data_IF_681529762914
#
_entry.id   IF_681529762914
#
_cell.length_a   1.000
_cell.length_b   1.000
_cell.length_c   1.000
_cell.angle_alpha   90.00
_cell.angle_beta   90.00
_cell.angle_gamma   90.00
#
_symmetry.space_group_name_H-M   'P 1'
#
loop_
_entity.id
_entity.type
_entity.pdbx_description
1 polymer ?
#
# COMPACT_ATOMS: atom_id res chain seq x y z
N UNK A 1 -24.60 -16.89 13.63
CA UNK A 1 -24.88 -15.81 12.38
C UNK A 1 -23.93 -14.22 12.31
N UNK A 2 -23.84 -14.11 13.76
CA UNK A 2 -22.67 -13.01 14.13
C UNK A 2 -21.18 -13.38 13.72
N UNK A 3 -20.61 -14.56 13.47
CA UNK A 3 -19.91 -15.02 13.51
C UNK A 3 -19.40 -15.22 12.27
N UNK A 4 -20.62 -15.98 11.43
CA UNK A 4 -20.62 -15.95 9.46
C UNK A 4 -20.12 -14.83 9.36
N UNK A 5 -21.51 -13.95 9.97
CA UNK A 5 -21.04 -12.57 9.46
C UNK A 5 -19.91 -11.57 9.76
N UNK A 6 -19.48 -11.86 10.15
CA UNK A 6 -17.76 -11.68 10.77
C UNK A 6 -17.10 -11.86 10.05
N UNK A 7 -17.20 -13.08 9.35
CA UNK A 7 -16.27 -13.89 8.79
C UNK A 7 -16.80 -13.96 7.34
N UNK A 8 -17.84 -13.50 7.00
CA UNK A 8 -18.14 -12.85 5.24
C UNK A 8 -17.69 -11.67 5.32
N UNK A 9 -17.86 -10.53 6.38
CA UNK A 9 -17.51 -9.12 6.78
C UNK A 9 -15.57 -9.69 6.27
N UNK A 10 -15.41 -9.86 7.07
CA UNK A 10 -13.76 -10.47 6.25
C UNK A 10 -13.17 -10.54 5.40
N UNK A 11 -13.73 -12.28 4.90
CA UNK A 11 -13.66 -12.18 3.13
C UNK A 11 -14.03 -11.34 2.15
N UNK A 12 -15.01 -10.54 2.74
CA UNK A 12 -15.50 -9.54 1.84
C UNK A 12 -14.20 -7.98 1.96
N UNK A 13 -13.85 -7.73 3.08
CA UNK A 13 -12.70 -6.79 3.31
C UNK A 13 -11.67 -7.32 2.40
N UNK A 14 -11.32 -8.67 2.88
CA UNK A 14 -10.45 -9.22 1.87
C UNK A 14 -10.10 -8.86 1.17
N UNK A 15 -10.84 -9.42 0.26
CA UNK A 15 -11.38 -9.31 -1.71
C UNK A 15 -11.51 -7.68 -1.90
N UNK A 16 -12.38 -6.93 -1.40
CA UNK A 16 -12.01 -5.44 -1.98
C UNK A 16 -11.03 -4.68 -1.34
N UNK A 17 -10.26 -5.26 -0.43
CA UNK A 17 -8.93 -4.63 -0.70
C UNK A 17 -7.71 -5.04 -1.76
N UNK A 18 -7.87 -6.57 -2.53
CA UNK A 18 -7.23 -6.85 -2.94
C UNK A 18 -7.85 -6.60 -4.43
N UNK A 19 -9.08 -6.27 -5.06
CA UNK A 19 -9.81 -5.70 -6.39
C UNK A 19 -9.06 -4.23 -5.91
N UNK A 20 -9.27 -3.43 -4.84
CA UNK A 20 -8.79 -1.98 -5.04
C UNK A 20 -7.17 -1.39 -5.47
N UNK A 21 -6.54 -2.47 -4.38
CA UNK A 21 -5.29 -2.57 -4.82
C UNK A 21 -4.93 -2.87 -6.20
N UNK A 22 -5.71 -3.90 -6.94
CA UNK A 22 -5.68 -4.62 -8.80
C UNK A 22 -5.81 -3.40 -9.34
N UNK A 23 -7.03 -2.77 -9.17
CA UNK A 23 -7.47 -1.72 -9.87
C UNK A 23 -6.44 -0.63 -9.96
N UNK A 24 -5.99 -0.18 -8.45
CA UNK A 24 -4.97 1.19 -8.53
C UNK A 24 -3.58 0.62 -9.26
N UNK A 25 -3.33 -0.30 -9.08
CA UNK A 25 -1.98 -1.06 -10.01
C UNK A 25 -2.25 -0.97 -11.71
N UNK A 26 -3.21 -1.81 -11.74
CA UNK A 26 -3.76 -1.76 -13.17
C UNK A 26 -3.49 -0.50 -13.65
N UNK A 27 -4.04 0.82 -12.97
CA UNK A 27 -4.22 1.79 -13.42
C UNK A 27 -2.86 2.48 -13.79
N UNK A 28 -2.06 2.23 -12.62
CA UNK A 28 -1.35 3.11 -12.40
C UNK A 28 -0.09 2.28 -13.83
N UNK A 29 -0.08 1.23 -13.95
CA UNK A 29 0.43 0.54 -15.55
C UNK A 29 0.12 1.29 -16.43
N UNK A 30 -1.64 1.65 -17.09
CA UNK A 30 -1.90 2.39 -18.09
C UNK A 30 -1.28 3.69 -18.27
N UNK A 31 -1.24 4.66 -16.94
CA UNK A 31 -0.88 6.02 -16.39
C UNK A 31 0.46 6.29 -16.82
N UNK A 32 1.88 4.88 -16.55
CA UNK A 32 2.93 4.98 -16.33
C UNK A 32 3.43 5.56 -17.91
N UNK A 33 3.21 5.02 -18.72
CA UNK A 33 3.42 5.29 -20.47
C UNK A 33 3.30 6.40 -20.64
N UNK A 34 2.30 7.43 -20.34
CA UNK A 34 1.50 8.70 -20.39
C UNK A 34 2.55 9.69 -19.55
N UNK A 35 3.39 9.31 -18.17
CA UNK A 35 4.18 9.78 -17.29
C UNK A 35 5.66 10.17 -18.05
N UNK A 36 5.70 8.94 -18.41
CA UNK A 36 6.90 8.25 -19.46
C UNK A 36 7.16 9.44 -20.58
N UNK A 37 6.28 9.96 -21.37
CA UNK A 37 6.50 10.48 -22.76
C UNK A 37 5.93 11.94 -22.27
N UNK A 38 4.77 12.61 -21.39
CA UNK A 38 4.24 13.45 -20.76
C UNK A 38 4.66 14.16 -19.82
N UNK A 39 5.36 13.15 -18.66
CA UNK A 39 5.17 13.78 -17.55
C UNK A 39 4.09 13.43 -16.83
N UNK A 40 4.40 13.61 -15.41
CA UNK A 40 3.52 13.81 -13.86
C UNK A 40 2.50 15.21 -13.86
N UNK A 41 2.65 16.40 -14.68
CA UNK A 41 2.47 17.36 -14.72
C UNK A 41 0.72 17.23 -15.64
N UNK A 42 0.96 16.77 -16.51
CA UNK A 42 0.14 16.05 -17.81
C UNK A 42 -1.10 15.37 -16.89
N UNK A 43 -0.84 14.75 -16.18
CA UNK A 43 -1.80 13.59 -15.41
C UNK A 43 -3.51 14.65 -14.72
N UNK A 44 -4.50 14.35 -15.07
CA UNK A 44 -5.36 15.18 -14.10
C UNK A 44 -5.34 15.04 -12.77
N UNK A 45 -5.88 15.20 -11.43
CA UNK A 45 -5.33 15.53 -10.30
C UNK A 45 -6.06 13.82 -9.69
N UNK A 46 -7.00 13.53 -10.03
CA UNK A 46 -7.41 12.35 -10.01
C UNK A 46 -6.52 10.86 -10.14
N UNK A 47 -5.82 11.16 -11.49
CA UNK A 47 -4.94 10.05 -11.66
C UNK A 47 -3.51 10.71 -11.19
N UNK A 48 -3.20 11.81 -10.74
CA UNK A 48 -2.14 12.12 -9.61
C UNK A 48 -2.23 11.50 -8.64
N UNK A 49 -2.91 11.68 -7.78
CA UNK A 49 -3.95 10.95 -6.75
C UNK A 49 -3.84 9.39 -6.78
N UNK A 50 -4.11 8.38 -7.86
CA UNK A 50 -4.02 7.20 -8.12
C UNK A 50 -2.50 6.60 -8.14
N UNK A 51 -1.68 7.13 -9.20
CA UNK A 51 -0.24 7.17 -9.09
C UNK A 51 0.79 7.07 -8.00
N UNK A 52 0.20 7.91 -6.88
CA UNK A 52 0.44 8.64 -5.78
C UNK A 52 0.57 7.46 -5.04
N UNK A 53 -0.62 6.79 -5.05
CA UNK A 53 -1.63 5.72 -4.21
C UNK A 53 -0.95 4.44 -4.47
N UNK A 54 -0.68 3.78 -5.85
CA UNK A 54 0.01 2.82 -6.43
C UNK A 54 1.46 2.90 -5.82
N UNK A 55 2.19 4.44 -5.66
CA UNK A 55 3.67 4.17 -6.03
C UNK A 55 3.30 3.46 -4.35
N UNK A 56 2.79 3.87 -3.16
CA UNK A 56 2.45 3.44 -1.89
C UNK A 56 2.15 2.52 -2.03
N UNK A 57 1.19 1.73 -2.30
CA UNK A 57 1.16 0.45 -2.12
C UNK A 57 1.96 -0.67 -2.83
N UNK A 58 3.12 -0.20 -3.61
CA UNK A 58 4.23 -1.00 -4.15
C UNK A 58 5.30 -0.87 -3.43
N UNK A 59 5.53 0.04 -2.75
CA UNK A 59 6.89 0.23 -1.01
C UNK A 59 6.23 -0.53 0.02
N UNK A 60 4.50 -0.61 0.01
CA UNK A 60 4.14 -1.27 1.18
C UNK A 60 3.88 -3.22 1.05
N UNK A 61 4.19 -3.34 0.00
CA UNK A 61 4.17 -4.64 -0.59
C UNK A 61 5.88 -5.18 -0.46
N UNK A 62 6.69 -4.33 -0.26
CA UNK A 62 8.12 -4.82 -0.39
C UNK A 62 8.47 -5.21 1.10
N UNK A 63 7.56 -5.75 1.84
CA UNK A 63 8.13 -6.15 3.44
C UNK A 63 9.13 -7.11 3.41
N UNK A 64 10.09 -6.50 4.16
CA UNK A 64 11.28 -7.57 4.52
C UNK A 64 10.62 -9.05 5.20
N UNK A 65 11.27 -10.02 4.45
CA UNK A 65 10.92 -11.42 4.85
C UNK A 65 12.31 -12.00 5.55
N UNK A 66 11.82 -12.85 6.81
CA UNK A 66 13.03 -13.75 7.51
C UNK A 66 14.04 -14.12 6.75
N UNK A 67 13.64 -15.04 5.73
CA UNK A 67 14.11 -15.81 4.73
C UNK A 67 15.24 -14.86 4.21
N UNK A 68 15.38 -13.65 4.16
CA UNK A 68 15.82 -12.73 3.05
C UNK A 68 16.89 -11.68 3.95
N UNK A 69 16.71 -12.05 5.28
CA UNK A 69 17.15 -10.76 6.64
C UNK A 69 18.49 -10.95 6.41
N UNK A 70 19.62 -11.88 5.68
CA UNK A 70 20.71 -12.12 5.41
C UNK A 70 21.45 -11.08 4.19
N UNK A 71 20.47 -11.32 3.45
CA UNK A 71 20.61 -10.43 1.95
C UNK A 71 19.89 -9.25 1.92
N UNK A 72 19.33 -8.86 2.62
CA UNK A 72 18.52 -7.37 3.12
C UNK A 72 19.54 -6.40 4.16
N UNK A 73 19.73 -7.05 5.48
CA UNK A 73 20.45 -6.40 6.44
C UNK A 73 19.67 -6.31 6.82
N UNK A 74 18.06 -6.37 7.00
CA UNK A 74 16.83 -5.94 7.36
C UNK A 74 15.90 -7.06 8.33
N UNK A 75 15.82 -6.76 9.79
CA UNK A 75 15.16 -8.35 10.03
C UNK A 75 13.65 -8.32 9.51
N UNK A 76 13.11 -9.39 9.43
CA UNK A 76 12.64 -9.62 8.80
C UNK A 76 10.82 -9.46 9.50
N UNK A 77 9.95 -9.24 8.87
CA UNK A 77 8.58 -8.91 9.70
C UNK A 77 7.50 -9.53 9.71
N UNK A 78 6.44 -10.07 10.42
CA UNK A 78 5.26 -10.83 10.44
C UNK A 78 4.29 -9.86 10.54
N UNK A 79 3.16 -9.65 9.57
CA UNK A 79 1.60 -8.61 9.77
C UNK A 79 0.79 -9.84 9.35
N UNK A 80 -0.10 -9.64 10.34
CA UNK A 80 -0.84 -10.14 10.60
C UNK A 80 -2.14 -9.88 9.11
N UNK A 81 -3.25 -11.34 8.49
CA UNK A 81 -4.08 -10.61 7.71
C UNK A 81 -5.06 -9.20 8.13
N UNK A 82 -5.34 -9.70 9.19
CA UNK A 82 -6.14 -8.44 9.50
C UNK A 82 -5.63 -7.37 9.38
N UNK A 83 -4.24 -6.96 9.77
CA UNK A 83 -3.25 -5.70 9.99
C UNK A 83 -3.05 -5.10 8.61
N UNK A 84 -2.63 -6.73 7.28
CA UNK A 84 -2.36 -6.53 6.17
C UNK A 84 -3.42 -5.59 5.60
N UNK A 85 -4.69 -5.75 5.81
CA UNK A 85 -6.32 -5.63 5.08
C UNK A 85 -6.55 -4.20 5.58
N UNK A 86 -6.13 -4.00 6.53
CA UNK A 86 -6.43 -2.51 7.39
C UNK A 86 -5.48 -1.69 6.91
N UNK A 87 -4.03 -2.13 6.90
CA UNK A 87 -3.17 -0.79 5.83
C UNK A 87 -3.40 -0.58 4.31
N UNK A 88 -4.14 -1.43 3.47
CA UNK A 88 -4.08 -1.53 2.38
C UNK A 88 -5.73 -0.95 2.29
N UNK A 89 -6.49 -0.81 3.09
CA UNK A 89 -7.44 -0.51 3.22
C UNK A 89 -7.44 1.24 3.66
N UNK A 90 -6.51 1.41 4.45
CA UNK A 90 -6.41 2.87 4.89
C UNK A 90 -5.33 3.47 3.74
N UNK A 91 -5.19 3.06 2.91
CA UNK A 91 -3.75 3.87 1.89
C UNK A 91 -4.74 3.88 0.71
N UNK A 92 -5.82 3.09 0.27
CA UNK A 92 -7.13 3.23 -0.86
C UNK A 92 -7.94 4.22 -0.66
N UNK A 93 -7.81 4.45 0.91
CA UNK A 93 -8.95 5.42 1.05
C UNK A 93 -8.35 6.71 1.46
N UNK A 94 -6.90 7.13 1.18
CA UNK A 94 -6.46 8.02 1.32
C UNK A 94 -5.72 8.18 2.93
N UNK A 95 -5.99 8.16 3.82
CA UNK A 95 -5.96 7.93 4.95
C UNK A 95 -4.32 8.27 5.46
N UNK A 96 -3.14 8.03 4.36
CA UNK A 96 -2.19 8.31 4.61
C UNK A 96 -1.34 9.02 3.46
N UNK A 97 -1.87 9.50 2.72
CA UNK A 97 -1.67 10.07 1.47
C UNK A 97 -1.21 11.47 1.49
N UNK A 98 -0.69 12.04 3.08
CA UNK A 98 0.58 13.15 3.52
C UNK A 98 1.44 12.54 3.78
N UNK A 99 1.76 11.09 4.20
CA UNK A 99 2.84 10.30 4.68
C UNK A 99 4.03 10.43 3.39
N UNK A 100 5.05 10.76 3.62
CA UNK A 100 6.54 10.37 2.32
C UNK A 100 6.05 9.08 1.79
N UNK A 101 6.99 8.75 0.80
CA UNK A 101 6.33 7.37 0.21
C UNK A 101 7.44 6.28 0.57
N UNK A 102 8.84 6.87 0.80
CA UNK A 102 9.67 6.66 1.36
C UNK A 102 9.55 5.62 2.98
N UNK A 103 8.50 6.24 3.61
CA UNK A 103 8.14 5.66 5.05
C UNK A 103 7.15 4.25 4.52
N UNK A 104 6.75 3.74 3.43
CA UNK A 104 6.03 2.96 3.55
C UNK A 104 7.08 2.09 3.02
N UNK A 105 8.63 1.58 2.63
CA UNK A 105 9.41 1.01 2.52
C UNK A 105 9.54 0.27 3.15
N UNK A 106 9.73 -1.32 3.14
CA UNK A 106 9.89 -2.16 4.35
C UNK A 106 9.44 -1.80 5.49
N UNK A 107 8.64 -1.62 5.90
CA UNK A 107 7.55 -1.55 6.60
C UNK A 107 7.04 -2.89 6.75
N UNK A 108 6.72 -3.05 8.06
CA UNK A 108 5.53 -4.05 8.57
C UNK A 108 4.10 -3.78 8.83
N UNK A 109 3.73 -3.44 9.53
CA UNK A 109 2.55 -2.92 10.09
C UNK A 109 1.82 -1.19 9.75
N UNK A 110 0.84 -0.78 9.05
CA UNK A 110 0.71 0.30 8.77
C UNK A 110 1.22 1.34 10.10
N UNK A 111 1.24 1.35 11.57
CA UNK A 111 1.89 1.97 12.31
C UNK A 111 3.32 2.22 12.48
N UNK A 112 4.47 1.03 11.58
CA UNK A 112 5.29 1.33 11.38
C UNK A 112 5.65 2.53 10.20
N UNK A 113 4.47 2.47 9.16
CA UNK A 113 4.53 3.36 8.41
C UNK A 113 4.43 4.87 8.78
N UNK A 114 4.02 5.00 9.86
CA UNK A 114 3.60 6.09 10.69
C UNK A 114 4.84 6.65 11.67
N UNK A 115 5.06 5.70 12.05
CA UNK A 115 7.07 6.53 13.12
C UNK A 115 7.54 6.50 12.11
N UNK A 116 7.97 5.62 10.62
CA UNK A 116 9.14 6.15 9.85
C UNK A 116 8.91 7.17 9.31
N UNK A 117 7.57 7.85 8.60
CA UNK A 117 7.45 9.06 8.41
C UNK A 117 7.68 10.33 9.58
N UNK A 118 7.46 9.95 10.61
CA UNK A 118 8.19 11.09 11.82
C UNK A 118 9.24 11.39 11.81
N UNK A 119 10.48 9.97 11.33
CA UNK A 119 11.81 9.75 11.03
C UNK A 119 12.43 10.58 10.38
N UNK A 120 11.62 10.44 9.28
CA UNK A 120 11.99 10.78 8.17
C UNK A 120 11.58 12.58 8.20
N UNK A 121 10.72 13.05 9.16
CA UNK A 121 10.60 14.74 9.33
C UNK A 121 12.10 15.31 10.14
#
# INVERSE_FOLDING_TARGET
>A
IRDVKASRGLGMCIRDSAKGVQQVLQRYLELKDIIAILGMDELSDEDKQTVNRARRIEKYLSQPFFVAEVFTNSPGKFVSIKDTVRGFKGILEGEYDDLPEQAFLMAGKIEEVVENAEKLK
#
